data_IF_990506815981
#
_entry.id   IF_990506815981
#
_cell.length_a   1.000
_cell.length_b   1.000
_cell.length_c   1.000
_cell.angle_alpha   90.00
_cell.angle_beta   90.00
_cell.angle_gamma   90.00
#
_symmetry.space_group_name_H-M   'P 1'
#
loop_
_entity.id
_entity.type
_entity.pdbx_description
1 polymer ?
#
# COMPACT_ATOMS: atom_id res chain seq x y z
N UNK A 1 -16.59 10.12 -44.15
CA UNK A 1 -17.41 9.91 -42.93
C UNK A 1 -16.46 8.89 -42.33
N UNK A 2 -16.14 7.84 -42.81
CA UNK A 2 -15.62 6.65 -42.82
C UNK A 2 -13.51 6.95 -41.54
N UNK A 3 -13.49 8.02 -42.21
CA UNK A 3 -11.82 8.41 -41.76
C UNK A 3 -12.02 8.99 -39.88
N UNK A 4 -13.18 9.53 -39.72
CA UNK A 4 -12.98 10.64 -38.76
C UNK A 4 -13.97 9.14 -37.54
N UNK A 5 -14.30 8.30 -38.02
CA UNK A 5 -14.93 7.44 -37.39
C UNK A 5 -13.59 6.40 -37.07
N UNK A 6 -13.02 6.10 -37.87
CA UNK A 6 -12.14 5.40 -37.44
C UNK A 6 -10.74 5.89 -36.25
N UNK A 7 -10.45 7.70 -36.36
CA UNK A 7 -10.37 8.04 -35.86
C UNK A 7 -10.46 8.23 -33.82
N UNK A 8 -12.10 8.09 -33.96
CA UNK A 8 -12.90 8.35 -32.69
C UNK A 8 -12.62 7.21 -32.18
N UNK A 9 -12.55 5.92 -33.07
CA UNK A 9 -12.38 4.64 -32.04
C UNK A 9 -11.12 4.75 -31.83
N UNK A 10 -9.76 5.07 -32.54
CA UNK A 10 -8.56 5.24 -32.06
C UNK A 10 -8.25 5.89 -30.64
N UNK A 11 -8.95 6.91 -30.31
CA UNK A 11 -8.95 8.17 -29.72
C UNK A 11 -9.97 7.42 -27.93
N UNK A 12 -11.37 6.49 -28.62
CA UNK A 12 -11.41 6.40 -27.57
C UNK A 12 -10.92 4.84 -27.08
N UNK A 13 -10.36 3.96 -28.05
CA UNK A 13 -9.37 3.01 -27.70
C UNK A 13 -8.08 3.65 -26.43
N UNK A 14 -7.20 4.54 -26.94
CA UNK A 14 -5.88 5.12 -26.14
C UNK A 14 -6.75 6.08 -25.24
N UNK A 15 -7.65 6.40 -24.59
CA UNK A 15 -8.00 6.88 -23.72
C UNK A 15 -8.84 5.91 -22.69
N UNK A 16 -9.33 4.83 -23.45
CA UNK A 16 -9.42 3.66 -22.39
C UNK A 16 -8.47 2.91 -21.50
N UNK A 17 -7.49 2.87 -22.64
CA UNK A 17 -6.04 1.85 -22.00
C UNK A 17 -5.74 3.36 -20.97
N UNK A 18 -5.27 4.24 -21.46
CA UNK A 18 -4.91 4.98 -19.93
C UNK A 18 -5.65 4.89 -19.02
N UNK A 19 -6.63 5.04 -18.81
CA UNK A 19 -7.58 5.13 -17.36
C UNK A 19 -7.40 3.89 -16.90
N UNK A 20 -7.67 2.29 -17.54
CA UNK A 20 -7.14 1.11 -16.91
C UNK A 20 -5.81 0.51 -16.45
N UNK A 21 -4.75 1.19 -17.53
CA UNK A 21 -3.84 1.00 -17.12
C UNK A 21 -3.52 1.85 -15.62
N UNK A 22 -3.61 3.04 -15.30
CA UNK A 22 -2.79 3.35 -14.18
C UNK A 22 -3.32 2.69 -12.95
N UNK A 23 -4.68 1.95 -12.78
CA UNK A 23 -5.67 1.31 -11.83
C UNK A 23 -4.58 0.09 -11.41
N UNK A 24 -4.53 -1.05 -12.73
CA UNK A 24 -3.86 -2.44 -12.53
C UNK A 24 -2.27 -1.72 -12.35
N UNK A 25 -1.53 -0.91 -12.64
CA UNK A 25 0.02 -0.85 -11.96
C UNK A 25 0.57 -0.60 -10.79
N UNK A 26 -1.00 0.29 -10.37
CA UNK A 26 -0.31 0.77 -9.28
C UNK A 26 -0.48 0.14 -7.93
N UNK A 27 0.42 -1.04 -8.35
CA UNK A 27 0.91 -1.40 -6.94
C UNK A 27 0.91 -0.48 -5.60
N UNK A 28 -0.24 -0.44 -4.64
CA UNK A 28 -0.49 -0.41 -3.71
C UNK A 28 0.68 -0.52 -2.73
N UNK A 29 1.90 0.14 -2.20
CA UNK A 29 2.74 -0.79 -1.18
C UNK A 29 1.99 0.12 0.04
N UNK A 30 1.57 -0.77 1.02
CA UNK A 30 1.34 -0.07 2.63
C UNK A 30 2.62 0.30 2.86
N UNK A 31 1.99 1.24 3.23
CA UNK A 31 3.54 2.43 4.26
C UNK A 31 3.04 2.53 5.58
N UNK A 32 3.62 1.75 6.29
CA UNK A 32 3.65 2.51 8.02
C UNK A 32 4.46 3.50 8.36
N UNK A 33 3.71 4.21 8.72
CA UNK A 33 4.39 5.59 9.62
C UNK A 33 4.54 5.77 11.24
N UNK A 34 5.83 6.49 11.82
CA UNK A 34 5.37 6.26 13.11
C UNK A 34 4.51 7.41 14.05
N UNK A 35 3.90 6.61 14.18
CA UNK A 35 2.93 6.98 15.72
C UNK A 35 3.44 8.47 16.73
N UNK A 36 2.83 9.50 16.53
CA UNK A 36 2.98 10.71 17.41
C UNK A 36 3.28 9.75 18.69
N UNK A 37 3.94 10.35 19.63
CA UNK A 37 4.38 10.23 20.87
C UNK A 37 5.05 9.11 21.13
N UNK A 38 5.42 7.94 20.29
CA UNK A 38 6.03 6.85 20.51
C UNK A 38 7.04 7.07 20.04
N UNK A 39 8.08 6.38 20.68
CA UNK A 39 9.55 6.13 20.47
C UNK A 39 10.11 5.09 20.16
N UNK A 40 10.95 4.86 19.14
CA UNK A 40 11.54 3.86 18.38
C UNK A 40 10.64 3.65 16.94
N UNK A 41 11.75 3.49 15.69
CA UNK A 41 11.36 2.87 14.63
C UNK A 41 11.35 1.37 13.86
N UNK A 42 9.97 0.79 14.32
CA UNK A 42 9.61 -0.27 13.61
C UNK A 42 9.92 -0.70 12.19
N UNK A 43 10.19 -1.77 11.52
CA UNK A 43 9.95 -2.24 9.78
C UNK A 43 8.80 -3.08 9.91
N UNK A 44 7.49 -2.99 9.04
CA UNK A 44 6.44 -3.39 9.49
C UNK A 44 6.37 -3.87 7.69
N UNK A 45 6.41 -5.00 7.34
CA UNK A 45 6.29 -6.06 6.12
C UNK A 45 4.65 -6.53 6.32
N UNK A 46 3.76 -6.16 5.40
CA UNK A 46 2.45 -7.15 5.04
C UNK A 46 2.24 -8.22 4.09
N UNK A 47 1.64 -9.19 4.19
CA UNK A 47 0.99 -10.25 3.08
C UNK A 47 -0.32 -10.92 3.51
N UNK A 48 -1.00 -10.54 2.38
CA UNK A 48 -0.62 -9.95 1.09
C UNK A 48 -0.53 -8.48 0.88
N UNK A 49 0.23 -7.81 0.33
CA UNK A 49 0.48 -6.22 -0.08
C UNK A 49 0.12 -5.40 -1.41
N UNK A 50 -1.54 -4.86 -1.49
CA UNK A 50 -2.12 -4.38 -0.45
C UNK A 50 -2.89 -5.55 0.67
N UNK A 51 -3.33 -5.73 1.94
CA UNK A 51 -4.38 -6.58 2.53
C UNK A 51 -5.76 -6.84 1.87
N UNK A 52 -6.59 -7.61 2.26
CA UNK A 52 -7.66 -8.42 0.93
C UNK A 52 -8.53 -7.86 2.47
N UNK A 53 -9.75 -7.40 2.22
CA UNK A 53 -10.77 -7.23 3.05
C UNK A 53 -11.36 -8.83 3.51
N UNK A 54 -11.39 -9.27 4.72
CA UNK A 54 -12.30 -10.43 5.04
C UNK A 54 -11.14 -11.16 4.94
N UNK A 55 -9.87 -11.27 4.71
CA UNK A 55 -8.92 -12.07 4.25
C UNK A 55 -7.79 -11.81 5.78
N UNK A 56 -7.10 -12.89 6.08
CA UNK A 56 -6.27 -12.91 7.18
C UNK A 56 -4.91 -12.32 6.11
N UNK A 57 -4.09 -11.04 7.14
CA UNK A 57 -2.98 -10.56 6.90
C UNK A 57 -1.87 -11.09 7.48
N UNK A 58 -0.47 -11.41 7.14
CA UNK A 58 0.76 -11.51 7.94
C UNK A 58 0.90 -10.25 7.97
N UNK A 59 1.47 -9.88 9.04
CA UNK A 59 2.48 -8.65 9.79
C UNK A 59 4.03 -9.08 9.78
N UNK A 60 4.82 -8.71 9.23
CA UNK A 60 5.92 -9.20 9.84
C UNK A 60 6.77 -7.90 10.33
N UNK A 61 7.14 -8.00 11.75
CA UNK A 61 7.65 -6.71 12.54
C UNK A 61 8.97 -6.58 12.73
N UNK A 62 9.60 -6.28 12.50
CA UNK A 62 11.04 -5.77 12.90
C UNK A 62 11.27 -4.75 13.50
N UNK A 63 12.60 -4.34 14.46
CA UNK A 63 13.12 -2.87 15.12
C UNK A 63 14.52 -2.87 15.73
N UNK A 64 15.43 -1.90 15.84
CA UNK A 64 15.83 -1.96 17.05
C UNK A 64 15.19 -1.22 18.31
N UNK A 65 15.29 -1.97 19.62
CA UNK A 65 15.35 -1.36 20.99
C UNK A 65 15.79 -0.30 21.31
N UNK A 66 15.34 0.97 21.39
CA UNK A 66 16.36 1.97 22.06
C UNK A 66 16.50 1.94 24.09
N UNK A 67 15.61 1.18 24.28
CA UNK A 67 15.23 1.30 25.83
C UNK A 67 15.23 0.09 26.18
N UNK A 68 15.62 -0.80 27.12
CA UNK A 68 14.79 -2.39 27.83
C UNK A 68 13.17 -2.04 27.90
N UNK A 69 12.88 -3.82 27.65
CA UNK A 69 11.44 -3.66 27.31
C UNK A 69 11.23 -4.45 28.59
N UNK A 70 10.58 -3.24 29.19
CA UNK A 70 9.77 -3.37 30.65
C UNK A 70 8.57 -4.00 31.03
N UNK A 71 8.18 -4.95 31.04
CA UNK A 71 7.04 -5.63 31.14
C UNK A 71 6.10 -4.82 31.75
N UNK A 72 5.03 -4.67 31.11
CA UNK A 72 3.52 -3.62 31.80
C UNK A 72 3.72 -2.22 31.39
N UNK A 73 5.04 -1.76 31.18
CA UNK A 73 5.13 -0.45 30.78
C UNK A 73 5.63 -0.25 28.90
N UNK A 74 6.29 -0.85 28.45
CA UNK A 74 6.53 -0.93 27.27
C UNK A 74 5.20 -0.98 26.23
N UNK A 75 5.19 -1.09 25.58
CA UNK A 75 3.88 -0.72 24.36
C UNK A 75 4.55 -0.69 23.17
N UNK A 76 4.46 -2.18 22.25
CA UNK A 76 5.15 -1.91 20.58
C UNK A 76 3.53 -2.25 20.04
N UNK A 77 3.28 -0.83 19.44
CA UNK A 77 1.84 -1.16 18.42
C UNK A 77 1.96 -0.85 17.16
N UNK A 78 1.62 -1.75 16.24
CA UNK A 78 1.15 -1.45 14.65
C UNK A 78 0.16 -0.10 14.72
N UNK A 79 -0.07 0.54 13.68
CA UNK A 79 -1.07 1.27 13.90
C UNK A 79 -1.18 1.72 11.94
#
# INVERSE_FOLDING_TARGET
>A
MNRNFIFVFILLATFSMTNAVQYQFRKRKTEFNPCPGIKGVIDVTVAPDPPISEQPATYTVSGTLSDDITAGRTVVGIG
#
